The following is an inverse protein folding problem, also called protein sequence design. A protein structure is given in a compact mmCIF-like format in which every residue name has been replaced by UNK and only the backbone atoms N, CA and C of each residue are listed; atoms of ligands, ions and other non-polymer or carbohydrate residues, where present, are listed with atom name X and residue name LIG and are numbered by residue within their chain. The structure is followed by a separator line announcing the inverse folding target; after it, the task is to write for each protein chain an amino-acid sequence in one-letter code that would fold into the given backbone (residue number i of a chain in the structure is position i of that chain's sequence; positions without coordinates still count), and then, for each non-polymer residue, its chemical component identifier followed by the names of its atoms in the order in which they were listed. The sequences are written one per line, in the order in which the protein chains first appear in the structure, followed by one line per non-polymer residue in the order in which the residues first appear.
data_IF_558126146329
#
_entry.id   IF_558126146329
#
_cell.length_a   1.000
_cell.length_b   1.000
_cell.length_c   1.000
_cell.angle_alpha   90.00
_cell.angle_beta   90.00
_cell.angle_gamma   90.00
#
_symmetry.space_group_name_H-M   'P 1'
#
loop_
_entity.id
_entity.type
_entity.pdbx_description
1 polymer ?
#
# COMPACT_ATOMS: atom_id res chain seq x y z
N UNK A 1 -7.15 -18.27 -3.66
CA UNK A 1 -5.87 -18.48 -3.72
C UNK A 1 -5.07 -17.32 -3.52
N UNK A 2 -4.06 -16.57 -2.97
CA UNK A 2 -3.38 -15.23 -3.40
C UNK A 2 -2.66 -15.30 -4.81
N UNK A 3 -3.00 -14.32 -5.89
CA UNK A 3 -1.79 -14.16 -7.06
C UNK A 3 -0.55 -13.96 -6.79
N UNK A 4 0.21 -13.68 -5.55
CA UNK A 4 1.70 -14.09 -5.54
C UNK A 4 1.92 -15.53 -4.43
N UNK A 5 1.98 -16.35 -5.94
CA UNK A 5 1.92 -17.59 -5.98
C UNK A 5 3.07 -18.27 -4.71
N UNK A 6 4.27 -17.68 -4.62
CA UNK A 6 5.20 -18.19 -3.81
C UNK A 6 5.53 -17.55 -2.57
N UNK A 7 5.06 -16.23 -2.96
CA UNK A 7 4.47 -15.47 -1.24
C UNK A 7 3.48 -15.39 -0.61
N UNK A 8 2.15 -16.34 -0.71
CA UNK A 8 0.93 -16.31 -0.51
C UNK A 8 0.89 -17.49 0.66
N UNK A 9 0.53 -17.33 1.85
CA UNK A 9 -0.26 -18.53 2.79
C UNK A 9 -1.29 -18.38 2.82
N UNK A 10 -2.10 -19.03 1.84
CA UNK A 10 -3.93 -19.55 1.37
C UNK A 10 -4.18 -21.27 1.52
N UNK A 11 -5.11 -21.25 1.30
CA UNK A 11 -5.64 -22.37 1.33
C UNK A 11 -5.12 -23.77 1.00
N UNK A 12 -3.78 -23.63 0.55
CA UNK A 12 -2.64 -24.63 0.29
C UNK A 12 -2.24 -24.65 1.53
N UNK A 13 -2.29 -23.96 2.32
CA UNK A 13 -1.41 -24.17 3.94
C UNK A 13 -2.70 -24.59 4.82
N UNK A 14 -3.64 -24.23 4.87
CA UNK A 14 -4.71 -24.10 6.03
C UNK A 14 -5.84 -24.39 5.81
N UNK A 15 -6.30 -25.06 4.80
CA UNK A 15 -7.78 -25.65 4.40
C UNK A 15 -8.65 -24.53 3.55
N UNK A 16 -10.12 -24.62 3.74
CA UNK A 16 -10.86 -24.39 2.97
C UNK A 16 -11.39 -23.54 4.42
N UNK A 17 -11.70 -21.87 4.12
CA UNK A 17 -12.37 -20.61 4.75
C UNK A 17 -13.86 -20.79 4.65
N UNK A 18 -14.31 -20.87 6.01
CA UNK A 18 -15.97 -20.72 6.48
C UNK A 18 -16.48 -19.26 6.14
N UNK A 19 -17.65 -20.18 4.95
CA UNK A 19 -18.60 -18.91 4.21
C UNK A 19 -18.97 -17.77 5.64
N UNK A 20 -19.15 -18.06 6.84
CA UNK A 20 -19.52 -16.70 7.64
C UNK A 20 -18.24 -15.91 7.79
N UNK A 21 -16.76 -15.97 7.47
CA UNK A 21 -16.12 -15.21 7.82
C UNK A 21 -15.69 -14.04 5.91
N UNK A 22 -16.54 -14.75 4.98
CA UNK A 22 -16.52 -13.91 4.19
C UNK A 22 -17.23 -12.43 4.32
N UNK A 23 -16.43 -11.52 4.36
CA UNK A 23 -16.92 -9.87 4.55
C UNK A 23 -17.69 -9.32 3.20
N UNK A 24 -16.73 -9.67 2.02
CA UNK A 24 -17.46 -9.04 0.81
C UNK A 24 -16.48 -9.24 -0.32
N UNK A 25 -16.20 -8.44 -1.44
CA UNK A 25 -15.67 -8.45 -2.80
C UNK A 25 -14.62 -6.86 -2.70
N UNK A 26 -13.18 -6.90 -3.09
CA UNK A 26 -12.82 -5.98 -3.67
C UNK A 26 -13.22 -5.23 -5.00
N UNK A 27 -13.84 -4.20 -4.82
CA UNK A 27 -14.19 -3.65 -6.32
C UNK A 27 -13.21 -2.87 -6.65
N UNK A 28 -12.97 -1.53 -6.23
CA UNK A 28 -12.07 -0.59 -6.64
C UNK A 28 -10.86 0.01 -6.02
N UNK A 29 -9.64 0.36 -7.08
CA UNK A 29 -7.79 1.03 -5.72
C UNK A 29 -8.83 2.36 -5.55
N UNK A 30 -8.96 2.58 -4.35
CA UNK A 30 -9.63 3.64 -3.82
C UNK A 30 -8.19 5.05 -3.81
N UNK A 31 -7.00 4.30 -3.82
CA UNK A 31 -5.46 5.24 -3.40
C UNK A 31 -4.29 4.30 -3.51
N UNK A 32 -3.34 4.73 -4.43
CA UNK A 32 -2.17 3.99 -4.42
C UNK A 32 -1.00 4.78 -4.68
N UNK A 33 0.42 4.94 -3.98
CA UNK A 33 1.13 5.59 -3.58
C UNK A 33 2.32 4.59 -3.64
N UNK A 34 3.29 4.96 -4.38
CA UNK A 34 4.44 4.64 -4.54
C UNK A 34 5.65 4.62 -3.31
N UNK A 35 6.04 3.67 -2.71
CA UNK A 35 7.59 3.87 -1.93
C UNK A 35 8.73 4.28 -2.29
N UNK A 36 9.62 5.71 -1.79
CA UNK A 36 10.69 5.83 -2.23
C UNK A 36 11.45 5.85 -1.45
N UNK A 37 12.40 5.02 -1.52
CA UNK A 37 13.99 4.57 -1.10
C UNK A 37 14.79 6.07 -1.14
N UNK A 38 14.08 7.12 -1.53
CA UNK A 38 15.44 8.51 -1.60
C UNK A 38 14.03 9.29 -0.37
N UNK A 39 13.77 8.88 0.08
CA UNK A 39 12.89 9.71 1.20
C UNK A 39 13.59 9.91 2.56
N UNK A 40 13.85 11.42 3.10
CA UNK A 40 14.30 11.47 4.18
C UNK A 40 13.47 10.67 5.29
N UNK A 41 14.66 10.20 6.33
CA UNK A 41 14.46 9.18 7.50
C UNK A 41 14.11 10.19 8.60
N UNK A 42 13.00 9.56 9.15
CA UNK A 42 12.90 10.45 10.52
C UNK A 42 13.52 10.47 11.63
N UNK A 43 14.40 10.96 11.85
CA UNK A 43 15.39 10.43 13.14
C UNK A 43 15.06 11.61 14.68
N UNK A 44 14.57 11.26 15.29
CA UNK A 44 14.25 11.66 16.49
C UNK A 44 14.96 12.95 17.53
N UNK A 45 16.57 12.61 17.23
CA UNK A 45 17.59 13.37 17.53
C UNK A 45 17.60 14.52 16.63
N UNK A 46 17.68 14.91 15.75
CA UNK A 46 17.31 16.41 15.08
C UNK A 46 16.09 16.66 14.93
N UNK A 47 15.85 17.85 15.30
CA UNK A 47 14.09 18.17 15.15
C UNK A 47 13.76 18.82 13.61
N UNK A 48 14.67 19.27 12.96
CA UNK A 48 14.45 19.13 12.03
C UNK A 48 14.32 18.08 10.82
N UNK A 49 14.54 17.09 11.00
CA UNK A 49 14.06 15.64 9.90
C UNK A 49 12.54 16.18 9.73
N UNK A 50 11.50 15.89 10.70
CA UNK A 50 10.14 15.79 10.56
C UNK A 50 9.55 17.15 9.52
N UNK A 51 10.10 18.47 9.96
CA UNK A 51 9.71 19.32 8.87
C UNK A 51 10.08 19.25 7.45
N UNK A 52 11.31 18.47 7.22
CA UNK A 52 12.08 18.34 6.17
C UNK A 52 11.43 17.16 5.45
N UNK A 53 10.80 15.92 6.31
CA UNK A 53 10.26 15.03 5.79
C UNK A 53 8.77 15.23 5.05
N UNK A 54 8.42 16.07 5.93
CA UNK A 54 6.66 16.57 5.60
C UNK A 54 6.76 17.30 4.16
N UNK A 55 8.29 18.03 4.24
CA UNK A 55 7.91 19.12 2.86
C UNK A 55 8.36 18.06 1.72
N UNK A 56 9.45 17.18 1.66
CA UNK A 56 9.53 16.21 0.91
C UNK A 56 8.70 15.62 0.29
N UNK A 57 7.73 15.00 1.09
CA UNK A 57 6.38 14.21 0.93
C UNK A 57 5.50 14.92 -0.17
N UNK A 58 5.29 16.33 0.90
CA UNK A 58 4.27 17.20 0.04
C UNK A 58 4.61 17.63 -1.44
N UNK A 59 5.81 17.97 -1.90
CA UNK A 59 6.57 18.18 -2.56
C UNK A 59 6.58 17.00 -3.53
N UNK A 60 6.69 16.04 -3.05
CA UNK A 60 7.25 14.79 -3.96
C UNK A 60 5.79 13.91 -4.24
N UNK A 61 4.59 14.62 -3.44
CA UNK A 61 3.35 13.75 -3.61
C UNK A 61 2.47 13.24 -4.92
N UNK A 62 2.26 14.59 -6.30
CA UNK A 62 1.77 13.99 -7.19
C UNK A 62 2.67 13.01 -8.11
N UNK A 63 4.05 13.34 -8.06
CA UNK A 63 4.64 12.02 -8.58
C UNK A 63 4.55 10.83 -7.92
N UNK A 64 4.24 10.72 -7.10
CA UNK A 64 4.47 9.37 -6.21
C UNK A 64 3.02 8.83 -6.29
N UNK A 65 2.08 9.30 -6.05
CA UNK A 65 0.25 9.07 -6.47
C UNK A 65 0.48 7.98 -7.68
N UNK A 66 -0.02 7.19 -7.60
CA UNK A 66 0.02 6.24 -8.84
C UNK A 66 -1.10 5.60 -10.09
N UNK A 67 -1.50 8.01 -10.85
CA UNK A 67 -2.62 7.60 -10.46
C UNK A 67 -3.44 6.79 -11.87
N UNK A 68 -2.53 5.85 -12.57
CA UNK A 68 -3.23 4.92 -13.12
C UNK A 68 -4.01 3.68 -12.75
N UNK A 69 -3.79 3.80 -11.08
CA UNK A 69 -4.32 3.05 -10.54
C UNK A 69 -5.77 3.44 -9.86
N UNK A 70 -5.90 4.67 -9.51
CA UNK A 70 -6.80 5.54 -8.77
C UNK A 70 -8.22 5.10 -9.55
N UNK A 71 -9.26 4.85 -8.64
CA UNK A 71 -10.26 4.42 -9.06
C UNK A 71 -10.67 3.02 -9.95
N UNK A 72 -9.64 2.58 -9.82
CA UNK A 72 -9.47 1.55 -11.17
C UNK A 72 -10.44 0.21 -10.43
N UNK A 73 -11.25 -0.24 -11.23
CA UNK A 73 -12.51 -1.16 -10.77
C UNK A 73 -11.33 -2.47 -11.08
N UNK A 74 -11.52 -3.62 -9.83
CA UNK A 74 -11.17 -4.72 -10.28
C UNK A 74 -12.10 -5.49 -10.86
N UNK A 75 -12.11 -6.03 -11.78
CA UNK A 75 -12.69 -7.11 -12.56
C UNK A 75 -12.22 -8.10 -12.58
#
# INVERSE_FOLDING_TARGET
MGDNRDNSADSRFWGFLDRRLIMGRAMIIHFSWATDPKSPEIEISNPLSIPEWFAYNIWHFPQRVRWNRLAKIIT
#
